data_IF_083033154149
#
_entry.id   IF_083033154149
#
_cell.length_a   1.000
_cell.length_b   1.000
_cell.length_c   1.000
_cell.angle_alpha   90.00
_cell.angle_beta   90.00
_cell.angle_gamma   90.00
#
_symmetry.space_group_name_H-M   'P 1'
#
loop_
_entity.id
_entity.type
_entity.pdbx_description
1 polymer ?
#
# COMPACT_ATOMS: atom_id res chain seq x y z
N UNK A 1 39.96 -4.91 -20.79
CA UNK A 1 38.64 -4.49 -20.20
C UNK A 1 37.73 -5.56 -20.07
N UNK A 2 37.37 -5.74 -18.71
CA UNK A 2 36.65 -7.20 -18.00
C UNK A 2 35.28 -6.82 -18.57
N UNK A 3 34.98 -7.73 -19.65
CA UNK A 3 33.55 -7.73 -20.13
C UNK A 3 32.61 -7.94 -19.03
N UNK A 4 32.24 -7.70 -17.93
CA UNK A 4 30.91 -7.74 -16.84
C UNK A 4 30.05 -8.38 -17.59
N UNK A 5 29.93 -9.53 -17.67
CA UNK A 5 28.45 -10.28 -18.12
C UNK A 5 27.38 -9.96 -16.84
N UNK A 6 26.47 -9.57 -17.51
CA UNK A 6 24.98 -8.73 -16.85
C UNK A 6 24.96 -10.33 -15.58
N UNK A 7 24.49 -9.69 -14.43
CA UNK A 7 23.95 -10.34 -13.50
C UNK A 7 22.51 -11.23 -14.26
N UNK A 8 22.08 -12.05 -13.83
CA UNK A 8 20.74 -12.78 -14.52
C UNK A 8 19.55 -12.30 -14.08
N UNK A 9 18.79 -12.11 -14.25
CA UNK A 9 17.44 -11.20 -13.82
C UNK A 9 16.72 -12.33 -12.84
N UNK A 10 16.71 -11.40 -11.55
CA UNK A 10 15.88 -11.79 -10.54
C UNK A 10 14.55 -12.64 -11.32
N UNK A 11 14.04 -13.91 -10.40
CA UNK A 11 12.73 -14.44 -11.14
C UNK A 11 11.62 -13.13 -10.98
N UNK A 12 10.84 -13.34 -11.65
CA UNK A 12 9.41 -12.41 -11.71
C UNK A 12 8.20 -12.86 -10.28
N UNK A 13 7.89 -12.29 -9.70
CA UNK A 13 6.93 -12.34 -8.34
C UNK A 13 6.00 -12.97 -8.86
N UNK A 14 5.65 -13.96 -8.03
CA UNK A 14 4.19 -14.50 -8.03
C UNK A 14 3.33 -13.97 -8.27
N UNK A 15 2.36 -12.71 -8.55
CA UNK A 15 1.25 -12.33 -8.12
C UNK A 15 0.30 -13.14 -8.11
N UNK A 16 -0.08 -14.40 -8.51
CA UNK A 16 -1.80 -15.21 -8.59
C UNK A 16 -2.59 -14.55 -7.58
N UNK A 17 -2.44 -14.75 -6.19
CA UNK A 17 -2.77 -14.51 -4.86
C UNK A 17 -3.36 -13.05 -4.90
N UNK A 18 -2.64 -11.99 -5.84
CA UNK A 18 -3.38 -10.72 -5.93
C UNK A 18 -3.78 -9.69 -6.89
N UNK A 19 -3.77 -11.08 -7.46
CA UNK A 19 -4.87 -10.88 -9.08
C UNK A 19 -5.97 -10.16 -9.39
N UNK A 20 -6.47 -10.46 -7.87
CA UNK A 20 -8.07 -9.75 -7.32
C UNK A 20 -7.86 -8.26 -6.89
N UNK A 21 -6.84 -7.86 -6.80
CA UNK A 21 -6.65 -5.89 -6.76
C UNK A 21 -6.40 -5.36 -8.33
N UNK A 22 -6.08 -5.96 -9.36
CA UNK A 22 -6.11 -5.28 -10.48
C UNK A 22 -7.51 -4.77 -10.52
N UNK A 23 -7.21 -3.49 -11.38
CA UNK A 23 -8.22 -2.56 -11.89
C UNK A 23 -8.43 -1.54 -11.12
N UNK A 24 -10.02 -1.06 -10.70
CA UNK A 24 -10.60 0.15 -10.31
C UNK A 24 -10.99 -0.10 -8.99
N UNK A 25 -10.64 0.59 -7.72
CA UNK A 25 -11.33 0.67 -6.30
C UNK A 25 -11.60 1.51 -6.07
N UNK A 26 -12.87 1.46 -5.03
CA UNK A 26 -12.99 2.98 -4.52
C UNK A 26 -13.23 2.37 -2.66
N UNK A 27 -12.47 3.07 -1.73
CA UNK A 27 -12.31 2.56 -0.61
C UNK A 27 -13.09 3.83 0.23
N UNK A 28 -13.57 3.42 1.30
CA UNK A 28 -14.22 4.31 2.06
C UNK A 28 -13.55 4.22 3.96
N UNK A 29 -12.22 5.28 4.34
CA UNK A 29 -11.67 4.93 4.68
C UNK A 29 -12.29 6.05 6.53
N UNK A 30 -12.14 5.50 7.20
CA UNK A 30 -12.22 5.90 9.01
C UNK A 30 -10.90 6.15 9.33
N UNK A 31 -10.86 7.37 9.99
CA UNK A 31 -9.92 7.45 10.90
C UNK A 31 -10.19 7.90 12.15
N UNK A 32 -9.54 7.24 13.29
CA UNK A 32 -10.23 7.55 14.75
C UNK A 32 -9.98 9.11 15.13
N UNK A 33 -9.29 9.81 14.10
CA UNK A 33 -8.73 11.13 14.23
C UNK A 33 -9.47 12.09 13.80
N UNK A 34 -10.68 11.49 12.88
CA UNK A 34 -11.68 12.80 12.31
C UNK A 34 -12.82 11.72 11.97
N UNK A 35 -13.73 13.17 12.37
CA UNK A 35 -15.31 12.74 12.39
C UNK A 35 -16.28 12.10 11.57
N UNK A 36 -15.69 11.99 9.94
CA UNK A 36 -16.33 11.21 9.24
C UNK A 36 -15.23 10.71 8.23
N UNK A 37 -15.95 9.58 7.68
CA UNK A 37 -14.89 8.92 6.65
C UNK A 37 -14.21 9.49 5.48
N UNK A 38 -13.13 9.38 4.84
CA UNK A 38 -12.99 9.82 3.37
C UNK A 38 -12.41 8.80 2.09
N UNK A 39 -12.85 9.37 0.96
CA UNK A 39 -12.82 8.47 -0.19
C UNK A 39 -11.67 8.65 -0.35
N UNK A 40 -10.94 7.23 -1.23
CA UNK A 40 -9.82 7.21 -2.03
C UNK A 40 -10.52 6.26 -3.10
N UNK A 41 -10.12 6.82 -4.54
CA UNK A 41 -9.97 6.34 -5.72
C UNK A 41 -8.59 5.64 -5.90
N UNK A 42 -8.58 3.95 -6.27
CA UNK A 42 -7.14 3.96 -7.34
C UNK A 42 -7.71 2.71 -8.30
N UNK A 43 -6.36 2.52 -9.08
CA UNK A 43 -6.26 1.70 -10.26
C UNK A 43 -4.80 0.97 -9.84
N UNK A 44 -5.38 -0.55 -9.88
CA UNK A 44 -3.90 -1.14 -10.09
C UNK A 44 -3.74 -2.00 -11.24
N UNK A 45 -2.34 -2.19 -11.16
CA UNK A 45 -1.64 -2.70 -12.86
C UNK A 45 -0.45 -3.39 -12.30
N UNK A 46 -0.25 -4.38 -13.24
CA UNK A 46 0.96 -4.76 -13.23
C UNK A 46 1.57 -4.40 -14.39
N UNK A 47 3.17 -4.01 -14.12
CA UNK A 47 4.04 -3.19 -14.82
C UNK A 47 4.33 -4.25 -16.56
N UNK A 48 4.77 -3.78 -17.72
CA UNK A 48 4.82 -4.60 -18.74
C UNK A 48 5.79 -5.25 -18.54
N UNK A 49 7.37 -5.18 -17.64
CA UNK A 49 8.26 -5.87 -17.36
C UNK A 49 7.53 -6.99 -16.52
N UNK A 50 6.56 -7.00 -15.94
CA UNK A 50 6.04 -8.13 -15.23
C UNK A 50 6.64 -8.25 -13.37
N UNK A 51 7.51 -7.21 -13.33
CA UNK A 51 8.25 -7.08 -11.66
C UNK A 51 7.35 -6.24 -10.54
N UNK A 52 6.51 -5.71 -11.16
CA UNK A 52 5.91 -4.52 -10.18
C UNK A 52 4.71 -4.74 -10.64
N UNK A 53 3.73 -4.87 -9.14
CA UNK A 53 2.70 -4.70 -9.66
C UNK A 53 2.45 -3.04 -8.81
N UNK A 54 1.58 -2.05 -9.47
CA UNK A 54 1.51 -0.76 -9.11
C UNK A 54 0.12 -0.20 -8.69
N UNK A 55 -0.18 0.46 -8.04
CA UNK A 55 -1.15 1.34 -7.25
C UNK A 55 -1.21 2.66 -7.59
N UNK A 56 -2.07 3.11 -8.28
CA UNK A 56 -2.05 4.69 -8.01
C UNK A 56 -3.18 4.71 -7.47
N UNK A 57 -3.38 5.92 -6.68
CA UNK A 57 -4.51 6.27 -5.81
C UNK A 57 -4.79 7.94 -5.53
N UNK A 58 -5.91 7.96 -5.30
CA UNK A 58 -6.27 9.33 -4.80
C UNK A 58 -7.40 9.65 -3.68
N UNK A 59 -7.01 9.95 -2.86
CA UNK A 59 -7.63 10.56 -1.38
C UNK A 59 -8.39 11.79 -1.52
N UNK A 60 -9.46 11.65 -2.11
CA UNK A 60 -10.50 12.76 -2.26
C UNK A 60 -10.57 13.77 -0.91
N UNK A 61 -10.06 15.34 -1.57
CA UNK A 61 -10.64 16.39 -0.48
C UNK A 61 -11.49 15.73 0.54
N UNK A 62 -11.55 16.47 1.72
CA UNK A 62 -12.65 16.59 2.50
C UNK A 62 -12.94 18.40 3.12
N UNK A 63 -13.60 18.46 4.05
CA UNK A 63 -13.78 19.56 4.79
C UNK A 63 -12.53 19.37 5.48
N UNK A 64 -11.75 18.66 6.30
CA UNK A 64 -10.29 18.92 6.49
C UNK A 64 -9.14 18.88 5.53
N UNK A 65 -9.21 18.51 4.64
CA UNK A 65 -7.89 18.61 3.48
C UNK A 65 -8.58 19.23 2.37
N UNK A 66 -7.78 20.40 2.07
CA UNK A 66 -8.05 21.32 1.26
C UNK A 66 -7.78 21.14 -0.65
N UNK A 67 -7.00 19.61 -0.95
CA UNK A 67 -6.83 19.39 -1.89
C UNK A 67 -6.86 17.80 -2.11
N UNK A 68 -7.02 17.41 -3.00
CA UNK A 68 -6.72 15.91 -2.89
C UNK A 68 -5.34 15.54 -2.45
N UNK A 69 -5.21 14.12 -2.18
CA UNK A 69 -3.93 13.53 -2.35
C UNK A 69 -3.80 12.52 -3.29
N UNK A 70 -2.47 12.60 -3.91
CA UNK A 70 -1.82 11.74 -4.52
C UNK A 70 -0.65 10.54 -4.13
N UNK A 71 -0.75 9.67 -4.58
CA UNK A 71 -0.17 8.42 -3.97
C UNK A 71 0.31 7.05 -4.89
N UNK A 72 1.50 6.77 -5.12
CA UNK A 72 1.73 5.43 -5.69
C UNK A 72 2.16 4.60 -4.95
N UNK A 73 1.78 3.17 -4.94
CA UNK A 73 2.32 1.94 -4.09
C UNK A 73 3.04 1.34 -5.61
N UNK A 74 3.99 0.51 -5.48
CA UNK A 74 4.82 -0.13 -6.12
C UNK A 74 5.55 -1.46 -5.08
N UNK A 75 4.76 -2.98 -5.48
CA UNK A 75 4.96 -4.01 -4.70
C UNK A 75 6.16 -4.80 -5.78
N UNK A 76 6.68 -5.20 -4.82
CA UNK A 76 7.58 -6.61 -5.61
C UNK A 76 7.83 -7.87 -4.61
N UNK A 77 8.47 -8.89 -5.51
CA UNK A 77 8.91 -9.87 -4.69
C UNK A 77 10.56 -9.66 -4.37
N UNK A 78 11.46 -9.64 -2.99
CA UNK A 78 12.60 -9.76 -3.14
C UNK A 78 13.15 -11.11 -2.51
N UNK A 79 13.53 -11.94 -3.65
CA UNK A 79 13.75 -13.66 -3.53
C UNK A 79 15.07 -13.74 -2.81
N UNK A 80 16.23 -12.67 -2.89
CA UNK A 80 16.90 -12.95 -1.84
C UNK A 80 16.86 -13.13 -0.25
N UNK A 81 15.66 -11.60 -0.01
CA UNK A 81 15.46 -11.85 1.50
C UNK A 81 14.21 -12.57 1.56
N UNK A 82 13.51 -13.08 0.39
CA UNK A 82 12.05 -14.11 0.47
C UNK A 82 11.00 -13.45 1.26
N UNK A 83 10.94 -11.90 0.85
CA UNK A 83 9.72 -11.22 1.07
C UNK A 83 9.07 -10.42 0.47
N UNK A 84 7.52 -10.00 0.15
CA UNK A 84 7.35 -9.00 -0.15
C UNK A 84 7.73 -7.54 0.16
N UNK A 85 7.98 -7.13 -0.93
CA UNK A 85 8.47 -5.31 -0.86
C UNK A 85 7.74 -4.57 -1.46
N UNK A 86 6.56 -3.39 -0.60
CA UNK A 86 6.06 -2.51 -0.92
C UNK A 86 6.33 -0.87 -1.21
N UNK A 87 6.74 -0.26 -1.54
CA UNK A 87 6.99 1.50 -2.00
C UNK A 87 6.02 2.28 -2.22
N UNK A 88 5.50 2.73 -1.10
CA UNK A 88 4.88 3.77 -1.21
C UNK A 88 5.33 5.59 -1.25
N UNK A 89 4.92 6.01 -1.94
CA UNK A 89 4.88 7.51 -2.17
C UNK A 89 3.69 8.48 -2.68
N UNK A 90 4.20 9.67 -1.55
CA UNK A 90 2.94 10.49 -1.98
C UNK A 90 3.44 11.70 -2.52
N UNK A 91 2.17 13.04 -3.13
CA UNK A 91 2.61 14.01 -4.09
C UNK A 91 2.86 15.18 -2.78
N UNK A 92 3.02 15.31 -1.75
CA UNK A 92 3.80 15.89 -1.02
C UNK A 92 5.12 15.52 -0.35
N UNK A 93 5.60 14.50 -1.07
CA UNK A 93 7.30 14.23 -0.41
C UNK A 93 7.17 13.08 0.25
N UNK A 94 6.33 12.27 0.73
CA UNK A 94 6.42 11.22 1.77
C UNK A 94 6.71 10.23 0.96
N UNK A 95 7.36 9.02 1.99
CA UNK A 95 7.74 8.13 1.20
C UNK A 95 7.86 6.63 2.54
N UNK A 96 7.45 5.56 1.90
CA UNK A 96 7.27 4.52 3.24
C UNK A 96 8.03 3.25 2.51
N UNK A 97 8.48 2.55 2.98
CA UNK A 97 9.04 1.18 2.94
C UNK A 97 8.37 -0.07 3.75
N UNK A 98 7.43 -0.75 3.25
CA UNK A 98 7.04 -2.43 3.77
C UNK A 98 7.35 -3.42 3.66
N UNK A 99 7.28 -3.98 4.16
CA UNK A 99 7.69 -5.57 3.73
C UNK A 99 6.37 -6.92 4.28
N UNK A 100 6.32 -8.14 3.62
CA UNK A 100 5.08 -8.56 4.27
C UNK A 100 5.73 -10.06 3.81
N UNK A 101 5.59 -10.77 4.87
CA UNK A 101 6.44 -12.52 4.34
C UNK A 101 5.42 -13.03 3.37
N UNK A 102 3.94 -12.42 3.15
CA UNK A 102 3.02 -13.06 1.89
C UNK A 102 1.51 -13.53 2.30
N UNK A 103 0.77 -13.91 1.22
CA UNK A 103 -0.44 -14.38 1.71
C UNK A 103 -0.66 -15.61 2.66
N UNK A 104 -1.53 -15.16 3.95
CA UNK A 104 -1.53 -16.16 4.67
C UNK A 104 -3.22 -15.98 4.90
N UNK A 105 -3.42 -17.14 3.89
CA UNK A 105 -5.16 -17.27 3.98
C UNK A 105 -5.81 -16.10 3.04
N UNK A 106 -6.42 -15.10 3.40
CA UNK A 106 -7.12 -14.38 3.03
C UNK A 106 -6.54 -12.52 3.40
N UNK A 107 -5.77 -13.16 4.15
CA UNK A 107 -4.97 -11.71 4.42
C UNK A 107 -3.27 -11.46 4.33
N UNK A 108 -2.89 -10.58 4.30
CA UNK A 108 -1.57 -10.37 4.19
C UNK A 108 -1.46 -8.96 5.04
N UNK A 109 -0.16 -9.32 5.81
CA UNK A 109 0.03 -8.50 6.52
C UNK A 109 1.35 -7.50 6.20
N UNK A 110 1.64 -6.16 6.60
CA UNK A 110 2.84 -5.83 5.89
C UNK A 110 3.21 -4.95 7.13
N UNK A 111 4.49 -4.56 7.23
CA UNK A 111 5.22 -4.19 8.37
C UNK A 111 6.17 -3.09 7.78
N UNK A 112 5.67 -1.55 8.50
CA UNK A 112 6.93 -0.67 8.28
C UNK A 112 8.16 -1.07 8.28
N UNK A 113 9.38 -0.95 7.29
CA UNK A 113 10.52 -1.07 7.35
C UNK A 113 11.26 0.51 8.07
N UNK A 114 10.31 1.28 6.83
CA UNK A 114 10.89 2.96 6.45
C UNK A 114 10.02 3.75 6.38
N UNK A 115 9.57 4.85 7.21
CA UNK A 115 8.84 5.89 7.31
C UNK A 115 9.85 7.24 6.93
N UNK A 116 8.90 8.01 6.08
CA UNK A 116 9.93 8.96 5.54
C UNK A 116 9.47 9.91 6.80
N UNK A 117 10.57 11.05 7.10
CA UNK A 117 10.59 11.75 8.38
C UNK A 117 9.23 12.99 8.20
N UNK A 118 8.38 13.48 6.46
CA UNK A 118 7.41 14.01 6.29
C UNK A 118 6.29 13.94 7.64
N UNK A 119 5.20 14.32 7.62
CA UNK A 119 4.16 14.31 8.33
C UNK A 119 4.17 14.00 9.75
N UNK A 120 3.16 13.75 10.19
CA UNK A 120 2.63 13.39 11.54
C UNK A 120 2.84 12.18 12.46
N UNK A 121 3.81 11.13 11.52
CA UNK A 121 3.42 9.30 12.22
C UNK A 121 4.91 9.46 12.70
N UNK A 122 5.14 8.68 13.08
CA UNK A 122 5.87 8.38 14.49
C UNK A 122 6.56 7.04 14.61
N UNK A 123 5.50 6.45 14.48
CA UNK A 123 5.68 4.96 14.23
C UNK A 123 4.34 4.25 14.02
N UNK A 124 4.34 2.76 13.47
CA UNK A 124 3.03 2.32 12.69
C UNK A 124 3.17 1.10 13.71
N UNK A 125 1.76 0.29 13.97
CA UNK A 125 1.72 -0.86 13.96
C UNK A 125 1.53 -2.24 12.30
N UNK A 126 1.99 -3.14 12.21
CA UNK A 126 1.34 -3.59 10.68
C UNK A 126 0.12 -3.33 10.77
N UNK A 127 -0.24 -3.05 9.23
CA UNK A 127 -1.23 -3.20 8.30
C UNK A 127 -1.64 -4.49 7.50
N UNK A 128 -2.74 -4.60 8.08
CA UNK A 128 -3.46 -5.78 7.39
C UNK A 128 -4.57 -5.57 6.74
N UNK A 129 -4.46 -5.93 5.48
CA UNK A 129 -5.03 -6.22 4.34
C UNK A 129 -5.67 -7.28 3.93
N UNK A 130 -6.97 -7.40 4.03
CA UNK A 130 -8.29 -8.91 4.33
C UNK A 130 -8.66 -8.58 2.73
N UNK A 131 -8.46 -9.95 1.75
CA UNK A 131 -9.84 -10.19 0.91
C UNK A 131 -11.21 -10.88 1.50
N UNK A 132 -12.22 -9.89 1.49
CA UNK A 132 -13.13 -10.38 1.34
C UNK A 132 -13.98 -11.41 0.49
N UNK A 133 -13.69 -10.92 -1.01
CA UNK A 133 -14.30 -11.90 -2.07
C UNK A 133 -12.91 -10.98 -3.28
N UNK A 134 -13.71 -11.24 -4.45
CA UNK A 134 -12.76 -10.95 -5.73
C UNK A 134 -13.21 -9.25 -5.95
N UNK A 135 -14.13 -9.07 -5.58
CA UNK A 135 -14.57 -7.65 -5.67
C UNK A 135 -14.60 -6.84 -4.17
N UNK A 136 -14.36 -7.32 -3.14
CA UNK A 136 -14.29 -6.41 -1.73
C UNK A 136 -12.95 -7.21 -0.85
N UNK A 137 -12.37 -5.79 -0.04
CA UNK A 137 -10.92 -5.77 0.42
C UNK A 137 -11.66 -4.79 1.97
N UNK A 138 -10.88 -5.40 2.85
CA UNK A 138 -10.54 -4.46 4.22
C UNK A 138 -9.31 -4.34 4.50
N UNK A 139 -9.06 -3.08 5.05
CA UNK A 139 -7.73 -2.62 5.91
C UNK A 139 -7.81 -1.92 7.66
N UNK A 140 -6.78 -2.62 7.60
CA UNK A 140 -6.81 -2.31 9.05
C UNK A 140 -5.38 -1.60 9.31
N UNK A 141 -5.06 -0.88 10.07
CA UNK A 141 -3.71 0.05 10.70
C UNK A 141 -3.86 0.88 12.12
N UNK A 142 -3.08 0.70 12.80
CA UNK A 142 -2.52 1.92 13.81
C UNK A 142 -1.62 2.75 13.46
N UNK A 143 -1.23 3.57 13.91
CA UNK A 143 0.02 4.61 13.96
C UNK A 143 -0.15 5.80 15.11
N UNK A 144 1.44 5.76 16.07
CA UNK A 144 1.24 6.72 16.87
C UNK A 144 1.69 8.26 16.15
N UNK A 145 1.44 9.09 16.52
CA UNK A 145 1.58 10.55 16.00
C UNK A 145 2.86 11.03 16.86
N UNK A 146 3.56 11.98 16.64
CA UNK A 146 4.55 12.89 17.47
C UNK A 146 3.79 13.02 18.44
N UNK A 147 2.70 13.77 18.82
CA UNK A 147 2.34 14.05 20.09
C UNK A 147 1.47 12.99 21.09
N UNK A 148 2.35 11.65 20.59
CA UNK A 148 1.66 10.31 21.28
C UNK A 148 0.52 9.42 21.18
N UNK A 149 -0.54 10.29 20.37
CA UNK A 149 -1.92 9.61 20.12
C UNK A 149 -1.71 8.82 19.58
N UNK A 150 -2.44 7.57 19.25
CA UNK A 150 -2.81 6.16 18.99
C UNK A 150 -4.22 6.63 17.57
N UNK A 151 -3.71 6.11 16.81
CA UNK A 151 -4.99 6.64 14.98
C UNK A 151 -4.93 5.23 14.88
N UNK A 152 -6.28 4.86 14.98
CA UNK A 152 -6.62 3.50 13.76
C UNK A 152 -7.42 4.04 12.36
N UNK A 153 -7.03 3.37 11.58
CA UNK A 153 -7.20 3.62 10.42
C UNK A 153 -7.58 2.25 9.98
N UNK A 154 -9.12 2.12 9.67
CA UNK A 154 -10.39 1.25 8.99
C UNK A 154 -10.65 1.09 7.68
N UNK A 155 -10.45 0.94 6.46
CA UNK A 155 -10.66 1.26 5.05
C UNK A 155 -11.94 0.09 4.49
N UNK A 156 -12.56 -0.05 3.82
CA UNK A 156 -13.39 -1.14 3.40
C UNK A 156 -13.75 -0.01 2.01
N UNK A 157 -13.19 -1.29 1.03
CA UNK A 157 -12.94 -1.23 -0.49
C UNK A 157 -14.08 -2.11 -1.62
N UNK A 158 -14.27 -1.29 -2.47
CA UNK A 158 -15.09 -2.28 -3.47
C UNK A 158 -14.24 -1.94 -4.99
N UNK A 159 -14.54 -3.10 -5.69
CA UNK A 159 -14.31 -2.78 -7.51
C UNK A 159 -15.23 -1.93 -7.73
N UNK A 160 -14.67 -1.11 -8.22
CA UNK A 160 -15.77 -0.24 -9.31
C UNK A 160 -15.25 -0.29 -10.80
N UNK A 161 -16.14 -0.65 -12.15
CA UNK A 161 -16.31 -0.75 -13.34
C UNK A 161 -15.56 -1.68 -13.98
#
# INVERSE_FOLDING_TARGET
MIESTPAPAAPKPDFSKSMFLLGNWTCSTKSSRRPAAFITTSTTTIDPTGYWMITKGVQHKTSWTRTDFKGVDMTTYDADARRWVDISTGDEGSYNLSTSPGWRGNSIVWTDAVISPQGNVMSTTPTTLTKMSDTKMSSHSTFKEHSGRMVTVDSACHKTG
#
